data_IF_300009053612
#
_entry.id   IF_300009053612
#
_cell.length_a   1.000
_cell.length_b   1.000
_cell.length_c   1.000
_cell.angle_alpha   90.00
_cell.angle_beta   90.00
_cell.angle_gamma   90.00
#
_symmetry.space_group_name_H-M   'P 1'
#
loop_
_entity.id
_entity.type
_entity.pdbx_description
1 polymer ?
#
# COMPACT_ATOMS: atom_id res chain seq x y z
N UNK A 1 2.23 -8.37 -18.45
CA UNK A 1 4.11 -8.79 -18.96
C UNK A 1 3.87 -8.66 -17.50
N UNK A 2 4.28 -10.30 -16.75
CA UNK A 2 4.68 -10.29 -15.21
C UNK A 2 6.66 -10.12 -15.04
N UNK A 3 6.63 -9.51 -14.37
CA UNK A 3 8.20 -9.24 -14.09
C UNK A 3 8.38 -10.17 -13.82
N UNK A 4 9.88 -10.39 -13.86
CA UNK A 4 10.60 -11.93 -13.88
C UNK A 4 10.91 -11.47 -12.74
N UNK A 5 11.72 -12.53 -11.69
CA UNK A 5 11.96 -12.42 -10.66
C UNK A 5 12.89 -12.08 -10.15
N UNK A 6 14.32 -11.72 -10.86
CA UNK A 6 14.93 -10.52 -10.64
C UNK A 6 14.57 -8.66 -10.91
N UNK A 7 13.67 -8.46 -11.60
CA UNK A 7 12.75 -7.80 -11.36
C UNK A 7 12.15 -7.38 -10.36
N UNK A 8 11.48 -8.06 -9.30
CA UNK A 8 10.50 -8.41 -8.61
C UNK A 8 11.39 -7.96 -7.28
N UNK A 9 12.67 -8.61 -7.24
CA UNK A 9 13.41 -8.29 -6.10
C UNK A 9 14.06 -6.79 -6.07
N UNK A 10 14.48 -6.70 -7.39
CA UNK A 10 15.05 -5.37 -7.78
C UNK A 10 13.73 -4.24 -7.35
N UNK A 11 12.63 -4.22 -7.56
CA UNK A 11 11.76 -3.32 -7.47
C UNK A 11 11.30 -3.98 -5.61
N UNK A 12 11.41 -4.34 -5.00
CA UNK A 12 11.30 -4.96 -3.19
C UNK A 12 12.46 -4.20 -2.79
N UNK A 13 13.91 -4.74 -3.83
CA UNK A 13 15.07 -3.61 -2.77
C UNK A 13 15.10 -1.99 -2.81
N UNK A 14 14.38 -1.38 -3.58
CA UNK A 14 14.16 -0.15 -3.77
C UNK A 14 13.03 0.53 -3.22
N UNK A 15 11.88 -0.39 -3.40
CA UNK A 15 10.87 0.34 -2.40
C UNK A 15 11.29 0.15 -0.60
N UNK A 16 12.32 -0.75 -0.42
CA UNK A 16 12.79 -1.14 1.57
C UNK A 16 13.83 0.31 1.06
N UNK A 17 14.72 0.72 0.69
CA UNK A 17 15.43 1.40 0.19
C UNK A 17 14.94 3.00 0.42
N UNK A 18 13.73 3.39 -0.58
CA UNK A 18 12.64 4.48 -0.46
C UNK A 18 12.54 4.46 1.09
N UNK A 19 11.78 3.23 1.62
CA UNK A 19 10.96 3.44 2.85
C UNK A 19 12.03 3.48 4.03
N UNK A 20 13.27 3.41 4.09
CA UNK A 20 13.98 3.70 4.79
C UNK A 20 14.96 5.14 4.78
N UNK A 21 15.14 5.30 3.34
CA UNK A 21 15.53 7.15 3.38
C UNK A 21 14.23 7.44 4.07
N UNK A 22 13.06 7.87 3.63
CA UNK A 22 11.85 8.40 3.91
C UNK A 22 12.01 8.63 5.82
N UNK A 23 12.51 7.53 6.54
CA UNK A 23 12.27 7.05 7.54
C UNK A 23 13.61 8.33 8.23
N UNK A 24 14.59 8.13 7.65
CA UNK A 24 15.53 8.75 8.01
C UNK A 24 15.42 10.50 7.66
N UNK A 25 14.43 10.42 6.93
CA UNK A 25 14.38 11.96 6.66
C UNK A 25 13.52 12.29 7.76
N UNK A 26 12.53 11.58 8.07
CA UNK A 26 11.76 12.43 9.22
C UNK A 26 12.47 12.05 10.38
N UNK A 27 13.55 11.31 10.88
CA UNK A 27 14.64 11.39 11.95
C UNK A 27 14.69 12.61 11.78
N UNK A 28 15.79 13.42 10.77
CA UNK A 28 16.30 14.27 10.98
C UNK A 28 15.33 15.65 10.85
N UNK A 29 14.33 15.72 10.38
CA UNK A 29 13.45 16.64 10.37
C UNK A 29 12.92 17.09 12.10
N UNK A 30 12.37 15.85 12.48
CA UNK A 30 11.90 15.65 13.90
C UNK A 30 12.96 16.46 14.83
N UNK A 31 14.18 16.23 14.48
CA UNK A 31 15.39 16.72 15.35
C UNK A 31 15.74 18.16 15.32
N UNK A 32 15.60 18.27 14.13
CA UNK A 32 15.89 20.09 13.57
C UNK A 32 14.21 20.97 13.90
N UNK A 33 12.85 20.01 13.71
CA UNK A 33 12.03 20.98 14.61
C UNK A 33 12.28 21.04 15.87
N UNK A 34 12.93 20.01 16.66
CA UNK A 34 13.13 19.97 18.07
C UNK A 34 13.86 21.34 18.38
N UNK A 35 15.09 20.90 17.72
CA UNK A 35 15.64 22.32 18.36
C UNK A 35 15.72 23.64 17.76
N UNK A 36 14.72 23.87 16.87
CA UNK A 36 13.89 25.04 16.71
C UNK A 36 12.98 25.15 17.38
N UNK A 37 12.05 24.19 18.06
CA UNK A 37 10.92 24.69 19.07
C UNK A 37 12.08 25.02 20.81
N UNK A 38 12.78 23.88 21.14
CA UNK A 38 13.60 24.15 21.91
C UNK A 38 14.63 25.57 22.07
N UNK A 39 15.03 26.47 20.69
CA UNK A 39 15.64 27.76 20.67
C UNK A 39 14.06 28.55 20.98
N UNK A 40 13.42 28.86 20.74
CA UNK A 40 12.00 29.64 20.70
C UNK A 40 11.89 29.49 22.09
N UNK A 41 12.20 28.91 23.32
CA UNK A 41 11.38 29.20 24.54
C UNK A 41 12.65 30.12 25.09
N UNK A 42 12.74 31.00 25.69
CA UNK A 42 13.38 32.35 26.69
C UNK A 42 13.46 31.49 27.76
N UNK A 43 14.76 32.08 28.49
CA UNK A 43 15.09 31.82 29.51
C UNK A 43 15.64 30.19 30.10
N UNK A 44 15.75 29.14 29.06
CA UNK A 44 16.20 28.16 28.94
C UNK A 44 17.86 28.26 29.17
N UNK A 45 18.50 27.39 29.69
CA UNK A 45 19.99 27.04 29.71
C UNK A 45 20.12 26.36 28.68
N UNK A 46 21.32 25.96 28.46
CA UNK A 46 21.78 24.96 26.64
C UNK A 46 21.54 23.63 27.15
N UNK A 47 21.68 23.25 28.60
CA UNK A 47 21.41 22.06 28.97
C UNK A 47 20.10 21.88 28.96
N UNK A 48 19.22 22.78 29.93
CA UNK A 48 17.67 22.18 29.39
C UNK A 48 16.99 22.43 28.26
N UNK A 49 17.67 23.19 27.03
CA UNK A 49 17.28 23.58 25.26
C UNK A 49 17.20 21.75 24.75
N UNK A 50 18.69 21.13 25.22
CA UNK A 50 18.90 20.17 24.25
C UNK A 50 18.14 19.00 25.56
N UNK A 51 17.88 18.86 26.35
CA UNK A 51 16.91 18.07 27.46
C UNK A 51 15.60 18.36 26.94
N UNK A 52 15.04 19.67 26.29
CA UNK A 52 13.54 19.40 25.74
C UNK A 52 13.61 19.15 24.12
N UNK A 53 14.53 19.52 23.87
CA UNK A 53 15.02 19.05 21.99
C UNK A 53 14.59 17.71 22.23
N UNK A 54 15.54 17.05 22.97
CA UNK A 54 15.39 15.59 23.25
C UNK A 54 14.35 14.66 23.32
N UNK A 55 13.40 15.29 24.47
CA UNK A 55 12.59 14.70 24.69
C UNK A 55 10.77 15.07 23.90
N UNK A 56 11.04 16.37 23.08
CA UNK A 56 10.33 16.42 21.87
C UNK A 56 10.57 15.90 20.99
N UNK A 57 12.12 15.49 20.09
CA UNK A 57 11.93 14.80 19.34
C UNK A 57 11.60 13.57 19.62
N UNK A 58 11.53 12.89 20.65
CA UNK A 58 11.24 11.55 20.81
C UNK A 58 9.54 11.03 20.30
N UNK A 59 9.28 11.96 21.05
CA UNK A 59 7.58 11.96 21.33
C UNK A 59 6.79 12.50 19.90
N UNK A 60 7.38 13.06 19.23
CA UNK A 60 7.82 13.49 17.51
C UNK A 60 7.57 12.10 16.90
N UNK A 61 8.68 11.74 16.83
CA UNK A 61 9.03 10.52 16.37
C UNK A 61 8.19 9.35 16.64
N UNK A 62 7.82 9.22 17.92
CA UNK A 62 6.78 8.21 18.51
C UNK A 62 5.31 8.03 17.56
N UNK A 63 5.13 9.95 17.70
CA UNK A 63 3.46 9.87 16.72
C UNK A 63 3.65 9.64 15.47
N UNK A 64 4.96 10.07 14.68
CA UNK A 64 4.73 10.00 13.01
C UNK A 64 4.79 8.57 12.90
N UNK A 65 5.32 7.50 13.82
CA UNK A 65 5.37 6.33 13.95
C UNK A 65 3.60 5.33 14.16
N UNK A 66 3.26 5.75 15.06
CA UNK A 66 1.19 5.38 15.56
C UNK A 66 1.08 6.08 14.32
N UNK A 67 0.62 6.99 13.46
CA UNK A 67 0.46 7.60 12.59
C UNK A 67 0.87 6.92 11.02
N UNK A 68 1.82 6.56 11.09
CA UNK A 68 2.11 6.09 9.77
C UNK A 68 1.63 4.45 10.14
N UNK A 69 1.67 3.95 11.43
CA UNK A 69 1.28 2.54 11.26
C UNK A 69 -0.59 2.27 11.38
N UNK A 70 -1.15 3.48 11.54
CA UNK A 70 -2.38 3.50 11.70
C UNK A 70 -3.06 4.04 10.08
N UNK A 71 -2.24 4.56 9.43
CA UNK A 71 -2.59 4.97 7.66
C UNK A 71 -2.18 3.67 7.11
N UNK A 72 -1.11 2.93 7.46
CA UNK A 72 -0.56 2.16 6.65
C UNK A 72 -2.01 0.60 6.66
N UNK A 73 -2.35 0.30 8.08
CA UNK A 73 -3.71 -0.35 8.13
C UNK A 73 -4.75 -0.02 7.56
N UNK A 74 -5.29 1.40 7.59
CA UNK A 74 -6.12 1.46 6.74
C UNK A 74 -6.12 1.25 5.43
N UNK A 75 -5.04 1.43 4.93
CA UNK A 75 -4.52 1.09 3.42
C UNK A 75 -4.81 -0.08 2.92
N UNK A 76 -4.57 -1.03 4.16
CA UNK A 76 -4.67 -2.70 3.44
C UNK A 76 -5.69 -3.19 3.66
N UNK A 77 -6.56 -2.48 4.79
CA UNK A 77 -8.41 -2.38 5.25
C UNK A 77 -8.85 -2.31 4.13
N UNK A 78 -8.43 -1.26 3.58
CA UNK A 78 -9.20 -0.47 2.19
C UNK A 78 -8.95 -1.25 0.66
N UNK A 79 -7.57 -1.75 1.04
CA UNK A 79 -7.48 -2.71 -0.56
C UNK A 79 -8.01 -4.04 0.08
N UNK A 80 -8.03 -4.60 1.02
CA UNK A 80 -9.09 -6.15 0.73
C UNK A 80 -10.38 -5.74 0.46
N UNK A 81 -11.17 -5.09 1.58
CA UNK A 81 -12.42 -4.38 0.61
C UNK A 81 -12.26 -4.12 -0.63
N UNK A 82 -11.87 -3.89 -1.37
CA UNK A 82 -11.61 -3.34 -2.59
C UNK A 82 -11.37 -4.54 -3.59
N UNK A 83 -10.36 -5.28 -2.95
CA UNK A 83 -9.97 -6.53 -3.73
C UNK A 83 -10.99 -8.24 -4.08
N UNK A 84 -11.65 -7.54 -2.23
CA UNK A 84 -13.01 -8.72 -2.20
C UNK A 84 -13.92 -8.21 -3.31
N UNK A 85 -14.49 -7.01 -3.62
CA UNK A 85 -15.91 -6.83 -4.34
C UNK A 85 -15.01 -6.91 -6.10
N UNK A 86 -13.48 -6.92 -6.01
CA UNK A 86 -13.34 -7.11 -7.41
C UNK A 86 -13.30 -8.29 -7.85
N UNK A 87 -12.68 -9.73 -7.09
CA UNK A 87 -12.60 -11.03 -7.00
C UNK A 87 -14.32 -11.50 -7.46
N UNK A 88 -15.38 -10.52 -6.25
CA UNK A 88 -16.56 -10.91 -6.68
C UNK A 88 -17.23 -10.90 -7.82
N UNK A 89 -16.77 -9.29 -8.91
CA UNK A 89 -17.26 -9.05 -10.06
C UNK A 89 -16.66 -9.59 -11.01
N UNK A 90 -15.69 -10.30 -10.66
CA UNK A 90 -14.59 -10.75 -11.60
C UNK A 90 -15.10 -12.46 -11.53
N UNK A 91 -15.57 -12.96 -10.46
CA UNK A 91 -15.70 -14.61 -11.00
C UNK A 91 -17.96 -14.41 -11.24
N UNK A 92 -17.84 -13.09 -11.14
CA UNK A 92 -19.95 -12.72 -12.26
C UNK A 92 -19.75 -12.72 -13.61
N UNK A 93 -18.22 -12.04 -13.93
CA UNK A 93 -17.94 -12.03 -15.17
C UNK A 93 -17.65 -13.61 -15.85
N UNK A 94 -16.38 -13.75 -14.62
CA UNK A 94 -15.93 -15.12 -15.82
C UNK A 94 -17.38 -16.49 -15.57
N UNK A 95 -18.16 -16.58 -14.67
CA UNK A 95 -19.21 -17.75 -14.57
C UNK A 95 -20.06 -17.13 -15.73
N UNK A 96 -20.06 -15.56 -16.44
CA UNK A 96 -21.42 -15.09 -17.13
C UNK A 96 -20.00 -15.50 -18.68
N UNK A 97 -19.41 -15.42 -18.97
CA UNK A 97 -18.97 -15.56 -20.14
C UNK A 97 -18.68 -17.31 -20.27
N UNK A 98 -17.84 -17.54 -19.44
CA UNK A 98 -18.18 -19.08 -19.96
C UNK A 98 -19.81 -20.19 -19.91
N UNK A 99 -20.64 -19.64 -19.09
CA UNK A 99 -21.92 -20.04 -19.38
C UNK A 99 -22.66 -19.54 -20.70
N UNK A 100 -22.11 -18.25 -21.25
CA UNK A 100 -22.13 -17.65 -22.85
C UNK A 100 -21.46 -18.63 -23.78
N UNK A 101 -20.22 -18.79 -23.60
CA UNK A 101 -19.52 -19.83 -24.80
C UNK A 101 -20.20 -21.19 -24.78
N UNK A 102 -20.53 -21.64 -23.77
CA UNK A 102 -21.65 -23.17 -23.42
C UNK A 102 -22.35 -22.82 -23.84
N UNK A 103 -23.28 -22.36 -23.89
CA UNK A 103 -24.84 -22.18 -24.63
C UNK A 103 -24.27 -21.90 -26.49
N UNK A 104 -23.35 -20.46 -26.55
CA UNK A 104 -23.09 -20.65 -28.29
C UNK A 104 -22.67 -22.06 -28.47
N UNK A 105 -21.60 -22.94 -28.12
CA UNK A 105 -20.72 -24.21 -28.58
C UNK A 105 -21.99 -25.29 -28.38
N UNK A 106 -23.42 -25.14 -27.60
CA UNK A 106 -24.69 -26.17 -27.89
C UNK A 106 -24.93 -25.74 -28.92
N UNK A 107 -25.53 -24.67 -29.02
CA UNK A 107 -26.34 -23.95 -30.34
C UNK A 107 -25.33 -24.80 -31.95
N UNK A 108 -24.03 -24.21 -31.82
CA UNK A 108 -23.26 -24.13 -32.92
C UNK A 108 -23.42 -25.92 -33.08
N UNK A 109 -23.40 -27.05 -32.35
CA UNK A 109 -23.32 -28.42 -32.14
C UNK A 109 -24.43 -28.76 -32.60
N UNK A 110 -25.71 -27.90 -32.01
CA UNK A 110 -27.36 -28.11 -32.23
C UNK A 110 -27.67 -28.40 -34.30
N UNK A 111 -27.00 -26.75 -34.14
CA UNK A 111 -26.91 -26.64 -36.14
C UNK A 111 -26.13 -27.77 -37.03
N UNK A 112 -25.37 -28.20 -36.18
CA UNK A 112 -24.45 -29.32 -37.02
C UNK A 112 -25.01 -30.55 -36.91
N UNK A 113 -25.74 -30.65 -36.00
CA UNK A 113 -26.28 -32.15 -36.05
C UNK A 113 -27.32 -32.47 -36.76
N UNK A 114 -28.31 -30.81 -36.44
CA UNK A 114 -29.60 -30.67 -37.66
C UNK A 114 -29.09 -30.90 -39.19
N UNK A 115 -27.75 -29.75 -39.66
CA UNK A 115 -27.37 -30.18 -40.69
C UNK A 115 -27.08 -31.39 -41.48
N UNK A 116 -26.37 -32.28 -40.74
CA UNK A 116 -26.11 -33.55 -41.02
C UNK A 116 -27.40 -34.49 -40.97
N UNK A 117 -28.37 -34.37 -40.59
CA UNK A 117 -29.29 -35.44 -40.32
C UNK A 117 -30.74 -34.86 -41.63
N UNK A 118 -30.35 -34.10 -42.37
CA UNK A 118 -31.26 -33.39 -43.19
C UNK A 118 -30.36 -33.53 -44.73
#
# INVERSE_FOLDING_TARGET
MRATGPEREAASGIAQLEGYLLWQSELAGARAEADLFAASVPGLTDEQRADVAHRYAEERIALSRRVLAAVADRCHGLRAEYSARYEHLRQRVLCAAVCAVLLVTALAAGLTLTALAA
#
